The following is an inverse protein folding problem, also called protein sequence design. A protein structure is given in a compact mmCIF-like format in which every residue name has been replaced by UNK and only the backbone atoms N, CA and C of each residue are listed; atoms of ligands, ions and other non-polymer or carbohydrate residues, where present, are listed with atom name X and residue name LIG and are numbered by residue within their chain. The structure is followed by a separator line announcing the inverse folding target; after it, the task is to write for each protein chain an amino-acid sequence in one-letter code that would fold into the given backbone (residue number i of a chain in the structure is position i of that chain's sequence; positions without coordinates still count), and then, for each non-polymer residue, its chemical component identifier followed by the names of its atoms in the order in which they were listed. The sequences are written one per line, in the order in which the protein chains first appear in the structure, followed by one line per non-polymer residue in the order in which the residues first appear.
data_IF_229390402447
#
_entry.id   IF_229390402447
#
_cell.length_a   1.000
_cell.length_b   1.000
_cell.length_c   1.000
_cell.angle_alpha   90.00
_cell.angle_beta   90.00
_cell.angle_gamma   90.00
#
_symmetry.space_group_name_H-M   'P 1'
#
loop_
_entity.id
_entity.type
_entity.pdbx_description
1 polymer ?
#
# COMPACT_ATOMS: atom_id res chain seq x y z
N UNK A 1 -4.74 -3.52 -2.66
CA UNK A 1 -3.46 -4.82 -2.19
C UNK A 1 -2.34 -4.58 -2.86
N UNK A 2 -1.35 -4.81 -2.06
CA UNK A 2 -0.21 -4.72 -2.33
C UNK A 2 0.08 -6.48 -2.58
N UNK A 3 1.00 -6.53 -3.97
CA UNK A 3 1.24 -7.50 -4.85
C UNK A 3 2.59 -7.88 -4.89
N UNK A 4 2.86 -8.83 -4.95
CA UNK A 4 3.99 -10.02 -5.79
C UNK A 4 4.18 -10.82 -6.62
N UNK A 5 5.12 -11.02 -7.60
CA UNK A 5 5.45 -12.36 -8.28
C UNK A 5 6.10 -13.39 -7.61
N UNK A 6 6.98 -12.48 -6.88
CA UNK A 6 7.99 -13.74 -6.37
C UNK A 6 7.50 -13.95 -4.81
N UNK A 7 7.31 -15.38 -4.57
CA UNK A 7 6.74 -16.27 -3.34
C UNK A 7 7.70 -16.23 -2.32
N UNK A 8 9.10 -16.51 -2.53
CA UNK A 8 9.81 -16.61 -1.68
C UNK A 8 10.07 -15.20 -1.17
N UNK A 9 10.22 -14.17 -1.45
CA UNK A 9 10.43 -12.29 -0.89
C UNK A 9 9.34 -11.98 -0.13
N UNK A 10 8.07 -12.64 -0.56
CA UNK A 10 6.62 -12.27 0.09
C UNK A 10 6.98 -12.46 2.12
N UNK A 11 7.76 -13.72 2.05
CA UNK A 11 7.21 -14.34 3.48
C UNK A 11 8.49 -13.03 4.40
N UNK A 12 9.32 -12.71 4.19
CA UNK A 12 10.24 -11.55 4.25
C UNK A 12 9.63 -10.21 4.63
N UNK A 13 8.93 -10.13 3.16
CA UNK A 13 8.38 -8.39 3.31
C UNK A 13 6.97 -8.35 4.34
N UNK A 14 6.15 -9.45 4.26
CA UNK A 14 5.32 -9.60 5.51
C UNK A 14 6.03 -9.69 6.94
N UNK A 15 7.34 -10.15 7.11
CA UNK A 15 7.37 -9.98 8.30
C UNK A 15 8.07 -8.37 9.01
N UNK A 16 8.70 -7.88 7.89
CA UNK A 16 9.46 -6.85 7.85
C UNK A 16 8.11 -5.85 8.50
N UNK A 17 7.28 -5.43 7.63
CA UNK A 17 5.30 -5.32 8.27
C UNK A 17 5.27 -5.11 9.07
N UNK A 18 5.03 -6.63 9.69
CA UNK A 18 4.68 -6.76 10.98
C UNK A 18 5.55 -6.50 12.50
N UNK A 19 6.56 -6.11 12.03
CA UNK A 19 7.62 -6.27 13.17
C UNK A 19 7.75 -4.35 13.10
N UNK A 20 7.37 -3.80 11.79
CA UNK A 20 7.53 -1.93 11.72
C UNK A 20 6.62 -1.16 12.32
N UNK A 21 6.89 -0.58 13.75
CA UNK A 21 6.73 0.71 14.06
C UNK A 21 5.72 1.66 13.27
N UNK A 22 6.11 1.69 12.06
CA UNK A 22 5.59 2.63 11.14
C UNK A 22 6.00 2.30 9.49
N UNK A 23 4.71 1.79 8.92
CA UNK A 23 5.20 1.32 7.58
C UNK A 23 4.52 2.32 6.39
N UNK A 24 5.06 2.78 5.88
CA UNK A 24 4.96 3.71 4.35
C UNK A 24 5.02 2.92 2.86
N UNK A 25 4.12 3.86 2.31
CA UNK A 25 4.02 3.05 0.89
C UNK A 25 3.85 4.03 -0.13
N UNK A 26 5.24 4.07 -1.03
CA UNK A 26 5.78 5.20 -2.19
C UNK A 26 4.74 4.56 -3.32
N UNK A 27 3.83 4.88 -3.98
CA UNK A 27 3.50 4.29 -5.36
C UNK A 27 3.15 5.60 -6.32
N UNK A 28 3.17 5.41 -7.93
CA UNK A 28 2.50 6.22 -8.76
C UNK A 28 0.80 5.56 -8.90
N UNK A 29 -0.08 5.81 -9.33
CA UNK A 29 -1.35 5.72 -9.92
C UNK A 29 -1.36 4.56 -10.50
N UNK A 30 -0.23 4.34 -11.13
CA UNK A 30 -0.53 3.31 -12.26
C UNK A 30 0.06 2.00 -12.03
N UNK A 31 0.38 2.10 -10.64
CA UNK A 31 0.80 0.64 -10.03
C UNK A 31 -0.58 -0.11 -9.40
N UNK A 32 -1.86 0.56 -9.17
CA UNK A 32 -2.73 0.03 -8.71
C UNK A 32 -3.91 -0.39 -9.61
N UNK A 33 -3.46 -0.58 -10.14
CA UNK A 33 -4.07 -1.69 -11.92
C UNK A 33 -3.42 -2.60 -11.98
N UNK A 34 -2.68 -3.31 -11.11
CA UNK A 34 -1.31 -4.01 -11.91
C UNK A 34 -1.93 -5.34 -10.43
N UNK A 35 -2.17 -6.91 -11.01
CA UNK A 35 -2.27 -7.41 -10.46
C UNK A 35 -1.28 -8.93 -10.41
N UNK A 36 -0.68 -9.41 -9.63
CA UNK A 36 -0.22 -10.35 -8.95
C UNK A 36 -0.45 -11.91 -8.19
N UNK A 37 0.41 -13.11 -8.22
CA UNK A 37 -0.76 -13.88 -7.81
C UNK A 37 -0.64 -14.10 -5.98
N UNK A 38 0.45 -13.07 -5.66
CA UNK A 38 0.67 -12.94 -3.79
C UNK A 38 0.49 -11.96 -3.76
N UNK A 39 -0.51 -11.96 -2.42
CA UNK A 39 -0.84 -10.73 -1.72
C UNK A 39 0.52 -10.54 -0.46
N UNK A 40 1.26 -9.58 -0.47
CA UNK A 40 1.85 -8.75 0.61
C UNK A 40 1.31 -8.31 1.56
N UNK A 41 0.31 -7.31 1.80
CA UNK A 41 -0.30 -6.84 2.40
C UNK A 41 -1.43 -5.77 1.74
N UNK A 42 -2.82 -6.05 2.93
CA UNK A 42 -3.32 -4.70 2.11
C UNK A 42 -3.00 -3.34 2.27
N UNK A 43 -3.57 -2.60 1.88
CA UNK A 43 -3.38 -0.65 2.27
C UNK A 43 -3.71 -0.57 3.79
N UNK A 44 -4.31 -1.48 4.20
CA UNK A 44 -5.17 -1.64 5.64
C UNK A 44 -3.76 -1.29 6.58
N UNK A 45 -2.69 -2.65 6.08
CA UNK A 45 -1.52 -2.51 6.89
C UNK A 45 -0.37 -1.65 6.71
N UNK A 46 -1.05 -0.80 5.91
CA UNK A 46 -0.05 0.80 5.56
C UNK A 46 -0.46 2.04 6.83
N UNK A 47 0.42 2.30 7.58
CA UNK A 47 0.33 4.04 8.09
C UNK A 47 -0.06 5.20 6.98
N UNK A 48 0.70 4.94 6.21
CA UNK A 48 0.75 6.12 5.17
C UNK A 48 0.83 5.77 3.96
N UNK A 49 -0.06 6.66 2.84
CA UNK A 49 0.45 6.19 1.49
C UNK A 49 0.97 7.21 1.03
N UNK A 50 1.99 7.32 0.19
CA UNK A 50 2.21 8.74 -0.72
C UNK A 50 2.52 8.65 -2.26
N UNK A 51 1.28 9.05 -3.14
CA UNK A 51 1.05 8.87 -3.95
C UNK A 51 1.16 10.15 -5.05
N UNK A 52 0.82 10.04 -6.29
CA UNK A 52 1.30 11.20 -7.36
C UNK A 52 -0.21 11.40 -7.41
N UNK A 53 -1.05 11.11 -7.72
CA UNK A 53 -2.46 11.58 -8.16
C UNK A 53 -3.69 10.90 -6.44
N UNK A 54 -4.39 11.71 -6.61
CA UNK A 54 -5.49 11.60 -5.45
C UNK A 54 -6.25 10.45 -5.77
N UNK A 55 -6.33 9.41 -4.49
CA UNK A 55 -7.53 8.48 -4.54
C UNK A 55 -8.79 8.85 -5.53
N UNK A 56 -9.43 7.46 -6.08
CA UNK A 56 -11.18 7.71 -5.92
C UNK A 56 -11.43 7.91 -4.52
N UNK A 57 -12.74 8.99 -4.44
CA UNK A 57 -13.31 9.43 -3.31
C UNK A 57 -13.66 8.37 -2.60
N UNK A 58 -14.30 7.08 -3.01
CA UNK A 58 -14.39 5.68 -2.20
C UNK A 58 -13.35 4.95 -1.63
N UNK A 59 -12.01 4.99 -2.05
CA UNK A 59 -10.50 4.46 -1.76
C UNK A 59 -10.14 5.32 -0.73
N UNK A 60 -10.41 6.57 -1.03
CA UNK A 60 -9.77 7.28 0.18
C UNK A 60 -10.59 7.61 1.99
N UNK A 61 -11.73 7.07 1.18
CA UNK A 61 -13.07 6.72 2.34
C UNK A 61 -12.69 5.75 2.90
N UNK A 62 -12.44 4.33 2.12
CA UNK A 62 -11.86 3.17 2.72
C UNK A 62 -9.95 3.59 3.69
N UNK A 63 -9.37 4.43 3.12
CA UNK A 63 -8.30 4.48 3.90
C UNK A 63 -8.26 5.35 5.41
N UNK A 64 -9.65 6.37 5.34
CA UNK A 64 -9.76 7.09 6.60
C UNK A 64 -10.56 6.28 7.43
N UNK A 65 -11.59 5.19 7.06
CA UNK A 65 -11.78 4.66 7.50
C UNK A 65 -10.35 3.28 8.52
N UNK A 66 -9.54 2.89 7.86
CA UNK A 66 -8.24 2.27 8.16
C UNK A 66 -6.84 2.99 8.96
N UNK A 67 -7.74 4.21 9.10
CA UNK A 67 -6.45 5.10 9.59
C UNK A 67 -5.19 4.73 8.73
N UNK A 68 -5.24 4.62 7.68
CA UNK A 68 -4.17 5.19 6.13
C UNK A 68 -4.12 6.19 5.75
N UNK A 69 -2.76 6.96 6.16
CA UNK A 69 -2.76 8.31 5.71
C UNK A 69 -2.35 8.46 4.57
N UNK A 70 -2.77 8.98 3.70
CA UNK A 70 -2.76 9.45 2.01
C UNK A 70 -2.18 11.14 1.96
N UNK A 71 -1.01 10.81 1.60
CA UNK A 71 -0.08 11.96 1.03
C UNK A 71 0.09 11.87 -0.38
N UNK A 72 -0.62 12.87 -1.37
CA UNK A 72 -0.42 13.18 -2.67
C UNK A 72 0.83 13.96 -2.63
N UNK A 73 1.58 13.66 -3.31
CA UNK A 73 3.32 14.64 -3.38
C UNK A 73 2.79 15.00 -5.01
N UNK A 74 3.04 16.18 -4.76
CA UNK A 74 3.08 16.94 -6.05
C UNK A 74 4.61 17.26 -6.35
N UNK A 75 5.07 17.12 -7.55
CA UNK A 75 6.08 17.63 -7.90
C UNK A 75 6.20 18.81 -8.65
#
# INVERSE_FOLDING_TARGET
DLLDYDIQEVAVSQTILRQSRKTFLVSDHTKFTRSAPVRIASLRDIDTVFIDRPFPAELAALCDEWNTDVMVSRR
#
